data_IF_612029575787
#
_entry.id   IF_612029575787
#
_cell.length_a   1.000
_cell.length_b   1.000
_cell.length_c   1.000
_cell.angle_alpha   90.00
_cell.angle_beta   90.00
_cell.angle_gamma   90.00
#
_symmetry.space_group_name_H-M   'P 1'
#
loop_
_entity.id
_entity.type
_entity.pdbx_description
1 polymer ?
#
# COMPACT_ATOMS: atom_id res chain seq x y z
N UNK A 1 11.08 -0.92 21.59
CA UNK A 1 11.03 -1.55 20.40
C UNK A 1 10.59 -1.01 19.27
N UNK A 2 11.05 -1.69 18.48
CA UNK A 2 10.23 -0.68 16.93
C UNK A 2 9.17 -1.33 16.57
N UNK A 3 8.37 -0.62 15.70
CA UNK A 3 7.30 -0.94 15.85
C UNK A 3 7.31 -1.40 14.35
N UNK A 4 8.20 -1.38 14.08
CA UNK A 4 8.51 -1.50 12.68
C UNK A 4 7.56 -0.95 11.66
N UNK A 5 6.77 -1.40 10.38
CA UNK A 5 6.47 -1.61 9.57
C UNK A 5 5.32 -2.34 9.48
N UNK A 6 3.76 -1.84 9.53
CA UNK A 6 3.17 -2.81 9.67
C UNK A 6 2.37 -3.33 8.22
N UNK A 7 2.62 -4.69 8.04
CA UNK A 7 2.66 -5.36 6.64
C UNK A 7 1.15 -5.75 6.60
N UNK A 8 0.39 -5.31 5.23
CA UNK A 8 -0.78 -6.31 5.32
C UNK A 8 -0.60 -7.50 4.38
N UNK A 9 -1.17 -8.62 5.61
CA UNK A 9 -1.11 -9.29 4.61
C UNK A 9 -2.66 -9.92 3.60
N UNK A 10 -2.24 -11.88 3.48
CA UNK A 10 -3.50 -11.99 2.82
C UNK A 10 -3.55 -11.70 1.31
N UNK A 11 -2.37 -10.77 0.62
CA UNK A 11 -2.59 -10.34 -0.84
C UNK A 11 -1.42 -11.17 -1.27
N UNK A 12 -2.17 -11.90 -2.51
CA UNK A 12 -0.57 -12.95 -3.03
C UNK A 12 0.03 -12.17 -3.81
N UNK A 13 1.01 -12.21 -3.86
CA UNK A 13 1.80 -12.06 -5.65
C UNK A 13 3.26 -12.00 -4.74
N UNK A 14 4.27 -10.98 -5.91
CA UNK A 14 5.28 -10.53 -5.36
C UNK A 14 5.50 -9.28 -4.26
N UNK A 15 4.54 -8.58 -4.41
CA UNK A 15 4.26 -7.32 -4.09
C UNK A 15 4.10 -7.46 -2.19
N UNK A 16 4.79 -7.01 -1.40
CA UNK A 16 4.77 -6.42 0.04
C UNK A 16 3.84 -5.05 -0.05
N UNK A 17 2.90 -5.42 0.73
CA UNK A 17 1.80 -3.89 0.94
C UNK A 17 2.09 -3.57 2.19
N UNK A 18 2.38 -2.39 2.60
CA UNK A 18 2.69 -1.87 4.04
C UNK A 18 2.28 -0.50 4.34
N UNK A 19 1.98 0.12 5.63
CA UNK A 19 1.93 1.22 6.07
C UNK A 19 3.71 1.57 7.00
N UNK A 20 3.17 3.17 7.11
CA UNK A 20 4.40 3.67 8.24
C UNK A 20 3.57 3.55 9.08
N UNK A 21 4.02 3.99 9.85
CA UNK A 21 3.42 4.01 11.73
C UNK A 21 2.61 5.37 11.49
N UNK A 22 3.70 6.61 11.24
CA UNK A 22 2.81 8.24 10.70
C UNK A 22 2.18 8.23 9.28
N UNK A 23 1.69 7.34 8.76
CA UNK A 23 0.66 7.56 7.70
C UNK A 23 -0.31 8.32 7.83
N UNK A 24 -0.82 7.95 9.30
CA UNK A 24 -2.10 7.65 10.19
C UNK A 24 -2.56 9.38 9.49
N UNK A 25 -1.77 10.59 9.52
CA UNK A 25 -1.84 11.65 9.00
C UNK A 25 -2.63 11.93 7.75
N UNK A 26 -2.41 11.08 7.20
CA UNK A 26 -2.90 11.41 5.72
C UNK A 26 -4.08 10.48 6.04
N UNK A 27 -4.16 10.81 3.84
CA UNK A 27 -5.83 9.98 3.72
C UNK A 27 -5.45 8.77 3.67
N UNK A 28 -6.17 8.08 3.44
CA UNK A 28 -5.59 6.08 3.14
C UNK A 28 -4.75 5.95 1.72
N UNK A 29 -3.97 5.51 2.39
CA UNK A 29 -2.97 5.21 1.20
C UNK A 29 -2.49 4.18 1.52
N UNK A 30 -1.69 3.02 0.75
CA UNK A 30 -0.85 2.13 1.01
C UNK A 30 1.03 2.03 0.40
N UNK A 31 2.28 1.67 0.63
CA UNK A 31 3.17 1.75 0.45
C UNK A 31 3.06 0.08 -0.25
N UNK A 32 3.80 -0.44 -1.55
CA UNK A 32 3.86 -1.07 -2.15
C UNK A 32 5.71 -1.02 -2.87
N UNK A 33 6.07 -2.23 -2.21
CA UNK A 33 7.51 -2.69 -2.95
C UNK A 33 7.66 -4.15 -3.20
N UNK A 34 8.76 -4.51 -4.22
CA UNK A 34 9.06 -5.38 -4.81
C UNK A 34 10.98 -5.25 -4.61
N UNK A 35 11.89 -5.95 -4.36
CA UNK A 35 12.91 -5.87 -4.19
C UNK A 35 13.05 -4.04 -3.92
N UNK A 36 13.91 -3.27 -4.40
CA UNK A 36 14.28 -1.96 -4.21
C UNK A 36 13.36 -0.98 -4.83
N UNK A 37 12.49 -1.34 -5.40
CA UNK A 37 11.66 -0.56 -6.15
C UNK A 37 10.08 -0.49 -4.94
N UNK A 38 9.87 0.20 -5.09
CA UNK A 38 8.55 1.16 -3.87
C UNK A 38 7.64 2.21 -4.34
N UNK A 39 6.09 2.48 -4.01
CA UNK A 39 5.94 3.09 -4.79
C UNK A 39 4.28 3.43 -3.78
N UNK A 40 3.54 4.46 -3.92
CA UNK A 40 2.48 4.97 -3.02
C UNK A 40 1.30 5.20 -3.54
N UNK A 41 0.16 4.66 -3.37
CA UNK A 41 -0.88 4.68 -3.85
C UNK A 41 -2.14 5.47 -2.74
N UNK A 42 -3.01 6.56 -3.69
CA UNK A 42 -3.92 6.75 -2.48
C UNK A 42 -5.11 5.70 -3.01
N UNK A 43 -5.87 5.34 -2.00
CA UNK A 43 -6.62 3.69 -1.87
C UNK A 43 -8.21 4.60 -2.57
N UNK A 44 -8.59 5.92 -2.06
CA UNK A 44 -10.18 6.32 -2.29
C UNK A 44 -9.57 7.71 -3.13
N UNK A 45 -9.80 7.90 -4.62
CA UNK A 45 -9.78 6.77 -5.30
C UNK A 45 -8.29 6.32 -5.69
N UNK A 46 -8.47 5.10 -6.09
CA UNK A 46 -7.05 4.49 -6.43
C UNK A 46 -5.50 5.39 -7.08
N UNK A 47 -5.54 5.99 -6.87
CA UNK A 47 -4.33 7.34 -7.33
C UNK A 47 -2.85 7.41 -7.44
N UNK A 48 -1.82 6.82 -8.05
CA UNK A 48 -0.28 7.06 -8.01
C UNK A 48 0.19 8.05 -7.27
N UNK A 49 0.74 8.03 -5.73
CA UNK A 49 0.90 9.31 -5.21
C UNK A 49 2.37 9.60 -5.33
N UNK A 50 3.69 8.37 -5.50
CA UNK A 50 4.41 8.48 -5.93
C UNK A 50 5.24 6.80 -6.71
N UNK A 51 6.09 7.12 -7.11
CA UNK A 51 6.82 5.80 -7.85
C UNK A 51 8.36 6.32 -7.50
N UNK A 52 9.10 5.37 -7.28
CA UNK A 52 10.74 5.04 -7.10
C UNK A 52 10.90 3.83 -7.89
N UNK A 53 11.19 3.54 -8.89
CA UNK A 53 11.65 2.06 -9.47
C UNK A 53 10.47 1.38 -10.60
N UNK A 54 9.25 1.68 -10.16
CA UNK A 54 8.65 0.85 -10.87
C UNK A 54 8.59 1.02 -12.34
N UNK A 55 8.10 0.04 -13.13
CA UNK A 55 7.63 0.67 -14.89
C UNK A 55 6.32 1.45 -14.64
N UNK A 56 5.99 1.85 -15.95
CA UNK A 56 4.60 2.09 -16.21
C UNK A 56 3.68 1.16 -15.78
N UNK A 57 4.03 -0.25 -16.52
CA UNK A 57 3.43 -1.54 -17.02
C UNK A 57 3.15 -1.86 -15.42
N UNK A 58 4.17 -1.89 -14.19
CA UNK A 58 4.24 -2.97 -13.74
C UNK A 58 3.41 -2.21 -12.36
N UNK A 59 3.38 -0.27 -12.70
CA UNK A 59 2.31 0.07 -11.45
C UNK A 59 1.07 0.13 -11.96
N UNK A 60 0.56 -0.26 -13.49
CA UNK A 60 -0.85 -0.78 -13.50
C UNK A 60 -1.09 -2.37 -13.07
N UNK A 61 -0.17 -2.91 -13.04
CA UNK A 61 -1.10 -4.42 -12.12
C UNK A 61 -0.34 -4.00 -10.89
N UNK A 62 0.24 -3.21 -10.49
CA UNK A 62 0.54 -2.78 -8.75
C UNK A 62 -1.52 -2.29 -8.54
N UNK A 63 -1.91 -1.10 -9.53
CA UNK A 63 -3.02 -0.78 -8.90
C UNK A 63 -4.42 -1.58 -9.38
N UNK A 64 -4.43 -2.95 -10.21
CA UNK A 64 -5.08 -3.88 -9.97
C UNK A 64 -5.33 -4.64 -8.96
N UNK A 65 -4.06 -4.86 -8.28
CA UNK A 65 -4.22 -5.51 -6.95
C UNK A 65 -4.77 -4.65 -6.38
N UNK A 66 -4.10 -3.21 -5.87
CA UNK A 66 -5.09 -2.16 -4.92
C UNK A 66 -6.27 -2.19 -5.29
N UNK A 67 -7.08 -2.20 -6.54
CA UNK A 67 -8.53 -2.40 -7.08
C UNK A 67 -8.87 -3.63 -5.94
N UNK A 68 -8.51 -4.83 -6.42
CA UNK A 68 -9.05 -5.72 -6.03
C UNK A 68 -9.46 -6.37 -4.76
N UNK A 69 -7.71 -5.70 -3.88
CA UNK A 69 -7.99 -5.84 -2.74
C UNK A 69 -8.39 -4.86 -1.85
N UNK A 70 -9.25 -3.98 -2.34
CA UNK A 70 -9.20 -2.57 -1.85
C UNK A 70 -10.02 -2.72 -0.47
N UNK A 71 -10.99 -3.32 -0.18
CA UNK A 71 -11.45 -3.50 0.79
C UNK A 71 -11.03 -4.35 2.10
N UNK A 72 -9.41 -4.80 1.79
CA UNK A 72 -8.80 -5.41 2.62
C UNK A 72 -7.87 -4.72 3.30
N UNK A 73 -7.19 -3.87 2.46
CA UNK A 73 -6.35 -2.24 2.33
C UNK A 73 -7.03 -1.51 3.45
N UNK A 74 -8.39 -0.93 3.18
CA UNK A 74 -9.00 -0.34 4.51
C UNK A 74 -9.15 -1.04 5.06
N UNK A 75 -9.66 -1.97 5.48
CA UNK A 75 -9.67 -2.47 7.07
C UNK A 75 -8.11 -2.96 7.71
N UNK A 76 -6.86 -2.79 6.82
CA UNK A 76 -6.10 -3.08 7.40
C UNK A 76 -5.44 -1.45 8.11
N UNK A 77 -5.99 -0.60 7.01
CA UNK A 77 -5.58 0.62 7.78
C UNK A 77 -6.11 1.22 8.68
N UNK A 78 -7.76 0.71 8.69
CA UNK A 78 -8.47 0.95 9.52
C UNK A 78 -7.91 0.15 11.33
N UNK A 79 -7.55 -0.90 11.29
CA UNK A 79 -6.65 -1.60 12.02
C UNK A 79 -5.62 -0.72 12.91
N UNK A 80 -4.82 -0.12 12.11
CA UNK A 80 -3.40 0.77 12.04
C UNK A 80 -3.78 1.76 12.44
N UNK A 81 -4.84 2.61 12.26
CA UNK A 81 -4.81 3.76 12.56
C UNK A 81 -6.24 4.29 13.41
N UNK A 82 -6.74 3.01 13.75
CA UNK A 82 -7.98 3.33 14.74
C UNK A 82 -9.30 3.91 14.13
N UNK A 83 -9.22 4.11 12.91
CA UNK A 83 -10.60 4.37 12.18
C UNK A 83 -10.60 3.99 10.93
#
# INVERSE_FOLDING_TARGET
MLRGVPRVRDIPGPYRFFFYSFDCREPKHVHVRREWMVCKFWVTPVTLAANHGFSSRELNVIRSYIEEYRPRLVEAWDEHCGS
#
